data_IF_048313149530
#
_entry.id   IF_048313149530
#
_cell.length_a   1.000
_cell.length_b   1.000
_cell.length_c   1.000
_cell.angle_alpha   90.00
_cell.angle_beta   90.00
_cell.angle_gamma   90.00
#
_symmetry.space_group_name_H-M   'P 1'
#
loop_
_entity.id
_entity.type
_entity.pdbx_description
1 polymer ?
#
# COMPACT_ATOMS: atom_id res chain seq x y z
N UNK A 1 -6.84 -6.28 -21.25
CA UNK A 1 -7.70 -6.01 -21.82
C UNK A 1 -7.80 -4.06 -21.72
N UNK A 2 -6.98 -2.95 -22.61
CA UNK A 2 -7.20 -1.80 -22.35
C UNK A 2 -7.76 -1.25 -23.65
N UNK A 3 -8.29 -0.88 -23.63
CA UNK A 3 -8.82 0.05 -25.09
C UNK A 3 -8.18 1.52 -25.11
N UNK A 4 -7.75 1.98 -26.34
CA UNK A 4 -7.16 2.81 -26.96
C UNK A 4 -8.44 3.50 -27.27
N UNK A 5 -8.47 4.54 -26.15
CA UNK A 5 -9.30 5.85 -26.55
C UNK A 5 -8.18 6.83 -27.41
N UNK A 6 -8.85 6.48 -29.02
CA UNK A 6 -8.40 7.16 -29.93
C UNK A 6 -9.41 8.47 -30.22
N UNK A 7 -9.15 9.72 -29.33
CA UNK A 7 -9.71 10.83 -30.51
C UNK A 7 -9.73 11.44 -31.11
N UNK A 8 -10.31 11.22 -32.29
CA UNK A 8 -10.26 11.35 -33.10
C UNK A 8 -10.75 12.94 -33.47
N UNK A 9 -9.74 13.98 -33.07
CA UNK A 9 -10.12 15.09 -33.29
C UNK A 9 -9.81 15.67 -34.73
N UNK A 10 -10.83 15.66 -35.79
CA UNK A 10 -11.14 16.51 -36.99
C UNK A 10 -9.86 16.67 -37.80
N UNK A 11 -9.84 15.79 -38.78
CA UNK A 11 -8.65 15.65 -39.58
C UNK A 11 -8.68 16.54 -40.96
N UNK A 12 -7.65 17.68 -41.24
CA UNK A 12 -7.47 18.36 -42.47
C UNK A 12 -5.85 18.07 -41.99
N UNK A 13 -5.49 17.57 -43.68
CA UNK A 13 -3.71 17.81 -43.46
C UNK A 13 -3.34 16.68 -43.59
N UNK A 14 -2.54 16.60 -44.64
CA UNK A 14 -2.07 15.24 -44.86
C UNK A 14 -0.89 15.22 -44.77
N UNK A 15 -0.30 14.56 -43.30
CA UNK A 15 1.10 13.44 -42.67
C UNK A 15 0.87 13.39 -41.43
N UNK A 16 0.07 12.37 -41.46
CA UNK A 16 0.14 11.39 -39.90
C UNK A 16 1.24 10.69 -39.01
N UNK A 17 2.05 11.36 -38.79
CA UNK A 17 3.13 11.24 -37.63
C UNK A 17 1.98 10.58 -36.36
N UNK A 18 1.91 9.41 -36.38
CA UNK A 18 0.48 8.84 -34.99
C UNK A 18 1.85 8.99 -34.18
N UNK A 19 1.57 10.40 -33.33
CA UNK A 19 2.03 10.46 -32.02
C UNK A 19 1.15 9.46 -31.09
N UNK A 20 1.80 8.30 -30.41
CA UNK A 20 1.46 7.25 -29.82
C UNK A 20 1.67 7.80 -28.54
N UNK A 21 1.16 8.59 -27.90
CA UNK A 21 1.12 9.61 -26.85
C UNK A 21 1.21 8.25 -25.85
N UNK A 22 1.88 7.48 -24.90
CA UNK A 22 1.60 7.28 -24.35
C UNK A 22 1.38 7.16 -22.99
N UNK A 23 0.12 6.33 -22.52
CA UNK A 23 -0.45 7.31 -21.95
C UNK A 23 0.16 6.72 -20.30
N UNK A 24 0.89 7.86 -19.65
CA UNK A 24 1.68 7.33 -18.51
C UNK A 24 0.43 6.98 -17.33
N UNK A 25 1.20 5.43 -17.25
CA UNK A 25 0.94 4.73 -16.39
C UNK A 25 0.56 5.20 -14.91
N UNK A 26 -0.72 5.58 -14.50
CA UNK A 26 -1.03 6.23 -13.23
C UNK A 26 -0.04 5.31 -12.13
N UNK A 27 1.55 5.52 -11.66
CA UNK A 27 1.82 4.42 -10.38
C UNK A 27 1.19 4.46 -8.86
N UNK A 28 0.45 3.68 -8.55
CA UNK A 28 -0.32 4.07 -7.41
C UNK A 28 0.91 4.02 -6.10
N UNK A 29 0.95 4.00 -4.94
CA UNK A 29 1.57 3.80 -3.82
C UNK A 29 0.95 3.46 -2.58
N UNK A 30 1.31 2.32 -1.90
CA UNK A 30 0.25 1.81 -0.81
C UNK A 30 1.01 2.45 0.38
N UNK A 31 0.54 2.57 1.52
CA UNK A 31 0.64 3.06 3.35
C UNK A 31 0.21 2.75 4.09
N UNK A 32 0.86 1.41 4.77
CA UNK A 32 0.15 0.49 5.40
C UNK A 32 0.38 0.85 6.93
N UNK A 33 -0.21 0.78 7.98
CA UNK A 33 -0.40 0.65 9.49
C UNK A 33 -0.36 -0.60 9.64
N UNK A 34 0.82 -0.96 10.32
CA UNK A 34 0.88 -2.27 10.65
C UNK A 34 -0.25 -2.70 11.98
N UNK A 35 -0.44 -1.90 12.65
CA UNK A 35 -0.89 -1.45 14.31
C UNK A 35 -2.66 -2.06 14.11
N UNK A 36 -3.32 -0.84 12.81
CA UNK A 36 -4.27 -1.11 12.49
C UNK A 36 -4.64 -2.52 11.61
N UNK A 37 -3.62 -3.10 10.74
CA UNK A 37 -3.81 -4.43 10.28
C UNK A 37 -3.98 -5.59 11.26
N UNK A 38 -2.87 -5.42 12.34
CA UNK A 38 -2.86 -6.53 13.02
C UNK A 38 -4.13 -6.31 13.92
N UNK A 39 -4.89 -5.30 14.43
CA UNK A 39 -6.10 -5.29 15.46
C UNK A 39 -7.34 -5.58 14.79
N UNK A 40 -7.43 -5.53 13.39
CA UNK A 40 -8.45 -6.15 12.53
C UNK A 40 -8.16 -7.67 12.19
N UNK A 41 -7.00 -8.03 11.91
CA UNK A 41 -6.93 -9.29 11.37
C UNK A 41 -7.18 -10.31 12.48
N UNK A 42 -6.36 -10.32 13.78
CA UNK A 42 -5.87 -11.30 14.48
C UNK A 42 -6.44 -11.42 16.08
N UNK A 43 -7.12 -11.00 16.21
CA UNK A 43 -8.36 -11.08 17.13
C UNK A 43 -9.45 -12.41 17.18
N UNK A 44 -9.60 -12.99 17.60
CA UNK A 44 -10.56 -14.29 18.25
C UNK A 44 -11.78 -12.91 18.56
N UNK A 45 -13.04 -13.35 18.13
CA UNK A 45 -13.94 -12.72 18.67
C UNK A 45 -14.99 -13.93 19.38
N UNK A 46 -15.60 -13.82 20.31
CA UNK A 46 -16.40 -14.62 21.03
C UNK A 46 -17.61 -13.78 21.55
N UNK A 47 -18.64 -14.38 21.50
CA UNK A 47 -20.17 -13.68 22.07
C UNK A 47 -20.59 -15.26 22.54
N UNK A 48 -21.29 -14.91 23.81
CA UNK A 48 -21.72 -15.34 24.67
C UNK A 48 -21.23 -17.09 24.90
N UNK A 49 -20.23 -16.72 24.93
CA UNK A 49 -19.07 -17.64 25.64
C UNK A 49 -18.54 -18.84 23.88
N UNK A 50 -18.98 -18.45 23.02
CA UNK A 50 -19.13 -19.00 21.64
C UNK A 50 -18.19 -18.41 21.11
N UNK A 51 -16.85 -19.22 20.23
CA UNK A 51 -15.88 -18.26 19.29
C UNK A 51 -16.58 -18.75 17.90
N UNK A 52 -17.17 -17.06 17.51
CA UNK A 52 -18.00 -16.82 16.36
C UNK A 52 -17.07 -16.65 14.95
N UNK A 53 -15.84 -16.32 15.53
CA UNK A 53 -14.54 -15.76 14.47
C UNK A 53 -13.15 -16.13 15.32
N UNK A 54 -12.10 -16.89 14.41
CA UNK A 54 -10.55 -16.98 15.11
C UNK A 54 -9.88 -16.13 14.48
N UNK A 55 -9.33 -14.98 14.76
CA UNK A 55 -8.39 -14.33 14.34
C UNK A 55 -7.10 -15.25 13.42
N UNK A 56 -7.01 -14.54 12.00
CA UNK A 56 -5.89 -15.04 11.31
C UNK A 56 -4.70 -14.25 10.98
N UNK A 57 -3.31 -15.03 10.85
CA UNK A 57 -1.98 -14.85 10.61
C UNK A 57 -1.97 -14.31 9.64
N UNK A 58 -1.91 -13.20 9.01
CA UNK A 58 -1.92 -12.47 7.92
C UNK A 58 -0.57 -12.83 7.03
N UNK A 59 -0.76 -13.06 5.67
CA UNK A 59 0.72 -13.32 5.46
C UNK A 59 0.70 -12.62 4.30
N UNK A 60 2.17 -11.72 4.53
CA UNK A 60 2.67 -10.35 4.00
C UNK A 60 2.97 -11.25 2.06
N UNK A 61 3.07 -11.81 1.84
CA UNK A 61 3.23 -12.53 0.15
C UNK A 61 1.96 -12.01 -0.17
N UNK A 62 1.38 -13.31 -0.12
CA UNK A 62 -0.81 -13.27 -0.48
C UNK A 62 -0.99 -11.79 -0.15
N UNK A 63 -0.56 -11.22 0.75
CA UNK A 63 -0.74 -9.48 0.74
C UNK A 63 -0.52 -8.55 -0.14
N UNK A 64 0.79 -8.61 -0.59
CA UNK A 64 1.45 -7.61 -1.42
C UNK A 64 0.95 -7.86 -2.81
N UNK A 65 0.71 -9.80 -2.75
CA UNK A 65 -0.01 -9.96 -4.63
C UNK A 65 -1.30 -9.40 -4.54
N UNK A 66 -2.28 -9.36 -3.50
CA UNK A 66 -3.84 -8.77 -3.32
C UNK A 66 -3.48 -7.39 -4.09
N UNK A 67 -2.80 -6.67 -3.25
CA UNK A 67 -2.26 -4.99 -3.48
C UNK A 67 -2.07 -4.88 -4.62
N UNK A 68 -1.08 -5.59 -5.77
CA UNK A 68 -0.85 -5.51 -6.41
C UNK A 68 -1.73 -5.60 -7.68
N UNK A 69 -2.58 -6.92 -7.78
CA UNK A 69 -3.85 -7.28 -8.28
C UNK A 69 -5.13 -6.36 -8.55
N UNK A 70 -5.35 -5.95 -6.97
CA UNK A 70 -6.59 -5.01 -7.33
C UNK A 70 -6.48 -3.70 -7.22
N UNK A 71 -5.27 -3.52 -6.85
CA UNK A 71 -5.15 -1.94 -6.95
C UNK A 71 -4.01 -1.00 -7.49
N UNK A 72 -3.45 -1.67 -8.43
CA UNK A 72 -2.32 -1.97 -9.38
C UNK A 72 -1.23 -1.11 -8.14
N UNK A 73 -0.76 -1.82 -6.73
CA UNK A 73 0.10 -0.95 -6.27
C UNK A 73 1.35 -1.30 -7.08
N UNK A 74 1.82 -0.39 -7.20
CA UNK A 74 3.61 -0.31 -7.76
C UNK A 74 4.14 -0.63 -6.30
N UNK A 75 4.66 0.22 -5.23
CA UNK A 75 5.30 0.12 -4.30
C UNK A 75 4.33 0.18 -3.24
N UNK A 76 5.03 -0.67 -1.76
CA UNK A 76 4.11 -0.77 -0.66
C UNK A 76 5.27 0.11 0.53
N UNK A 77 4.65 0.67 1.41
CA UNK A 77 5.48 1.17 2.99
C UNK A 77 4.80 0.33 3.78
N UNK A 78 5.39 -0.01 4.74
CA UNK A 78 4.00 -0.69 6.15
C UNK A 78 5.34 0.16 7.44
N UNK A 79 4.26 0.29 8.07
CA UNK A 79 4.68 1.55 9.41
C UNK A 79 4.73 0.62 10.59
N UNK A 80 5.36 0.06 11.09
CA UNK A 80 5.84 -0.49 12.43
C UNK A 80 6.39 -0.02 13.91
N UNK A 81 5.97 -0.51 14.95
CA UNK A 81 6.62 -0.22 15.79
C UNK A 81 8.03 -0.85 15.95
N UNK A 82 8.82 -0.32 16.68
CA UNK A 82 10.08 -1.10 16.58
C UNK A 82 9.94 -1.57 18.20
N UNK A 83 10.35 -2.96 18.19
CA UNK A 83 10.71 -4.34 19.26
C UNK A 83 11.63 -4.65 18.88
N UNK A 84 12.56 -4.32 20.12
CA UNK A 84 14.46 -5.42 19.55
C UNK A 84 14.01 -6.70 19.69
N UNK A 85 12.76 -7.22 20.33
CA UNK A 85 12.78 -9.09 19.85
C UNK A 85 12.55 -9.60 18.12
N UNK A 86 11.79 -8.78 17.69
CA UNK A 86 10.89 -8.88 16.36
C UNK A 86 11.92 -8.30 15.33
N UNK A 87 13.09 -8.63 14.86
CA UNK A 87 14.23 -8.73 14.08
C UNK A 87 14.14 -9.25 12.60
N UNK A 88 13.76 -10.41 13.21
CA UNK A 88 13.61 -11.18 11.91
C UNK A 88 12.49 -11.33 11.14
N UNK A 89 11.23 -10.50 11.88
CA UNK A 89 10.02 -10.20 10.98
C UNK A 89 10.63 -8.57 10.78
N UNK A 90 11.47 -8.23 10.61
CA UNK A 90 11.63 -6.72 10.01
C UNK A 90 12.35 -7.18 8.61
N UNK A 91 13.50 -7.64 9.12
CA UNK A 91 14.11 -8.69 8.26
C UNK A 91 13.30 -9.34 6.62
N UNK A 92 12.37 -9.86 7.31
CA UNK A 92 11.30 -10.29 6.22
C UNK A 92 10.38 -9.44 5.63
N UNK A 93 9.76 -8.61 6.49
CA UNK A 93 8.94 -7.46 5.85
C UNK A 93 9.74 -6.89 5.05
N UNK A 94 10.95 -5.94 5.01
CA UNK A 94 11.74 -5.21 4.36
C UNK A 94 12.00 -6.21 2.78
N UNK A 95 12.11 -7.50 2.95
CA UNK A 95 12.42 -8.51 1.87
C UNK A 95 10.92 -8.78 0.77
N UNK A 96 9.82 -8.51 1.68
CA UNK A 96 8.30 -8.75 0.74
C UNK A 96 7.62 -7.73 0.73
N UNK A 97 7.59 -6.61 1.67
CA UNK A 97 6.52 -5.24 1.16
C UNK A 97 7.43 -3.93 0.21
N UNK A 98 9.15 -4.15 0.43
CA UNK A 98 9.91 -3.81 -0.17
C UNK A 98 10.27 -2.41 0.67
N UNK A 99 9.79 -1.83 1.73
CA UNK A 99 10.30 -0.60 2.67
C UNK A 99 9.20 -0.53 3.60
N UNK A 100 10.18 -0.55 4.71
CA UNK A 100 9.91 -0.37 5.92
C UNK A 100 10.20 0.61 6.59
N UNK A 101 9.62 1.30 7.54
CA UNK A 101 9.44 2.45 8.93
C UNK A 101 9.38 2.16 9.71
N UNK A 102 10.31 2.03 10.72
CA UNK A 102 10.21 1.36 11.99
C UNK A 102 10.37 2.84 12.45
N UNK A 103 9.30 2.99 13.45
CA UNK A 103 8.75 4.37 14.29
C UNK A 103 9.56 3.54 15.45
N UNK A 104 11.16 3.86 15.99
CA UNK A 104 11.90 4.67 16.61
C UNK A 104 11.95 5.69 16.56
N UNK A 105 11.05 6.63 17.84
CA UNK A 105 12.02 8.51 17.62
C UNK A 105 13.40 8.63 17.13
N UNK A 106 13.46 8.77 16.28
CA UNK A 106 14.40 9.40 15.52
C UNK A 106 14.56 10.33 13.93
N UNK A 107 14.85 11.47 13.83
CA UNK A 107 14.81 12.51 13.05
C UNK A 107 14.32 11.98 11.39
N UNK A 108 12.89 11.90 11.14
CA UNK A 108 12.28 11.82 9.52
C UNK A 108 12.66 12.87 8.69
N UNK A 109 12.86 12.22 7.64
CA UNK A 109 13.57 12.77 6.49
C UNK A 109 11.87 13.59 5.84
N UNK A 110 12.35 14.53 5.23
CA UNK A 110 10.89 16.06 4.92
C UNK A 110 9.93 15.26 4.31
N UNK A 111 10.09 14.22 3.09
CA UNK A 111 9.13 13.20 2.48
C UNK A 111 8.21 12.40 3.51
N UNK A 112 9.33 11.71 4.52
CA UNK A 112 8.54 11.17 5.48
C UNK A 112 7.58 11.87 6.91
N UNK A 113 7.86 13.35 6.39
CA UNK A 113 6.89 13.98 7.70
C UNK A 113 5.61 14.33 6.96
N UNK A 114 5.74 14.41 6.00
CA UNK A 114 4.37 15.32 4.76
C UNK A 114 3.29 13.89 5.46
N UNK A 115 3.89 12.75 4.85
CA UNK A 115 3.03 11.49 4.89
C UNK A 115 2.67 11.20 6.43
N UNK A 116 3.87 11.19 7.39
CA UNK A 116 2.68 11.22 8.79
C UNK A 116 2.02 12.43 8.84
N UNK A 117 2.08 13.70 8.57
CA UNK A 117 1.46 14.71 9.42
C UNK A 117 -0.16 14.22 8.09
N UNK A 118 -0.13 13.85 6.44
CA UNK A 118 -1.68 13.67 6.23
C UNK A 118 -1.86 12.32 6.79
N UNK A 119 -1.49 11.35 7.77
CA UNK A 119 -2.32 10.96 8.39
C UNK A 119 -2.71 10.98 9.82
N UNK A 120 -2.23 11.74 10.55
CA UNK A 120 -2.65 12.61 11.41
C UNK A 120 -4.09 13.10 11.47
N UNK A 121 -4.01 13.92 10.64
CA UNK A 121 -4.89 14.55 10.00
C UNK A 121 -6.53 14.11 9.65
N UNK A 122 -6.08 12.38 9.29
CA UNK A 122 -7.53 11.96 9.27
C UNK A 122 -8.09 11.07 10.00
N UNK A 123 -7.50 11.34 11.22
CA UNK A 123 -7.94 10.78 12.33
C UNK A 123 -8.75 11.63 13.42
N UNK A 124 -8.52 12.89 13.28
CA UNK A 124 -9.28 14.08 13.78
C UNK A 124 -10.67 14.37 13.42
N UNK A 125 -11.53 13.92 12.43
CA UNK A 125 -12.61 14.21 12.05
C UNK A 125 -13.21 12.60 12.71
#
# INVERSE_FOLDING_TARGET
MRYLCLALNSIKGNNLKIKIMEQKQRVTYAFIDSQNLNYGTCKDIVKNNILIYKGWKLDFKKFRCYLTDKFKVSKAFIFIGYIKKNTHLYGYLKRVVMSLFLNQQCEMGQEIQKATLMLKWSFIQ
#
